data_IF_623868009895
#
_entry.id   IF_623868009895
#
_cell.length_a   1.000
_cell.length_b   1.000
_cell.length_c   1.000
_cell.angle_alpha   90.00
_cell.angle_beta   90.00
_cell.angle_gamma   90.00
#
_symmetry.space_group_name_H-M   'P 1'
#
loop_
_entity.id
_entity.type
_entity.pdbx_description
1 polymer ?
#
# COMPACT_ATOMS: atom_id res chain seq x y z
N UNK A 1 25.55 9.82 4.95
CA UNK A 1 26.85 10.36 4.85
C UNK A 1 27.69 9.59 5.62
N UNK A 2 28.19 8.31 5.16
CA UNK A 2 29.43 7.98 6.01
C UNK A 2 29.73 6.45 5.38
N UNK A 3 31.59 7.11 5.43
CA UNK A 3 32.42 6.28 4.15
C UNK A 3 32.48 5.01 4.58
N UNK A 4 32.53 4.20 3.79
CA UNK A 4 32.91 2.83 3.55
C UNK A 4 34.64 3.09 3.03
N UNK A 5 35.48 3.11 4.30
CA UNK A 5 37.08 3.09 3.76
C UNK A 5 37.27 2.04 3.15
N UNK A 6 38.16 2.45 1.84
CA UNK A 6 38.97 1.26 1.12
C UNK A 6 40.24 1.66 1.30
N UNK A 7 40.58 0.52 2.03
CA UNK A 7 41.92 0.19 2.48
C UNK A 7 42.63 -0.82 1.47
N UNK A 8 43.54 -0.04 0.77
CA UNK A 8 44.79 -0.73 -0.39
C UNK A 8 45.60 -1.32 0.48
N UNK A 9 45.68 -3.14 0.42
CA UNK A 9 46.99 -3.47 0.83
C UNK A 9 47.90 -4.78 0.02
N UNK A 10 48.91 -3.69 -0.91
CA UNK A 10 49.66 -4.44 -1.04
C UNK A 10 50.51 -5.73 -0.27
N UNK A 11 50.21 -6.64 -1.13
CA UNK A 11 51.14 -7.41 -0.47
C UNK A 11 51.21 -9.26 -1.58
N UNK A 12 52.39 -9.15 -2.33
CA UNK A 12 52.97 -9.69 -3.20
C UNK A 12 53.33 -11.15 -2.97
N UNK A 13 52.53 -11.90 -2.89
CA UNK A 13 53.05 -13.04 -2.22
C UNK A 13 52.95 -14.34 -3.67
N UNK A 14 53.85 -14.75 -4.06
CA UNK A 14 54.34 -16.04 -5.04
C UNK A 14 54.51 -17.18 -4.74
N UNK A 15 53.77 -18.15 -4.97
CA UNK A 15 53.71 -20.10 -4.82
C UNK A 15 52.96 -20.52 -4.43
N UNK A 16 52.02 -21.25 -4.86
CA UNK A 16 51.79 -22.80 -5.10
C UNK A 16 50.03 -22.76 -5.10
N UNK A 17 49.94 -23.08 -6.59
CA UNK A 17 48.42 -23.83 -6.95
C UNK A 17 48.72 -25.19 -5.96
N UNK A 18 47.94 -25.46 -4.71
CA UNK A 18 47.08 -26.32 -4.55
C UNK A 18 45.46 -25.78 -4.40
N UNK A 19 45.13 -27.04 -5.38
CA UNK A 19 43.79 -26.98 -5.40
C UNK A 19 42.82 -27.31 -4.45
N UNK A 20 42.53 -25.91 -3.59
CA UNK A 20 41.51 -26.51 -2.39
C UNK A 20 40.39 -25.82 -3.25
N UNK A 21 40.14 -26.85 -3.09
CA UNK A 21 38.42 -27.17 -3.75
C UNK A 21 37.61 -26.48 -1.86
N UNK A 22 37.33 -25.17 -2.96
CA UNK A 22 36.78 -24.62 -1.78
C UNK A 22 35.29 -25.27 -1.56
N UNK A 23 35.14 -26.06 -0.49
CA UNK A 23 34.11 -26.47 -0.18
C UNK A 23 32.91 -25.54 -0.06
N UNK A 24 32.07 -25.48 -1.16
CA UNK A 24 30.69 -24.82 -1.01
C UNK A 24 29.40 -25.39 0.09
N UNK A 25 30.08 -23.81 1.35
CA UNK A 25 29.53 -24.14 2.40
C UNK A 25 28.06 -24.19 2.11
N UNK A 26 26.87 -25.33 2.31
CA UNK A 26 25.68 -25.36 2.15
C UNK A 26 25.07 -24.64 3.21
N UNK A 27 24.46 -23.38 2.59
CA UNK A 27 23.80 -22.33 3.20
C UNK A 27 22.91 -23.01 3.69
N UNK A 28 22.17 -23.22 4.90
CA UNK A 28 20.81 -23.47 5.72
C UNK A 28 20.72 -22.72 5.58
N UNK A 29 19.34 -21.52 5.02
CA UNK A 29 18.92 -20.90 5.50
C UNK A 29 17.88 -20.71 7.06
N UNK A 30 18.42 -19.37 7.92
CA UNK A 30 17.80 -19.53 8.94
C UNK A 30 16.12 -20.00 8.59
N UNK A 31 15.66 -20.05 9.91
CA UNK A 31 13.99 -20.03 10.22
C UNK A 31 13.42 -18.89 9.97
N UNK A 32 13.94 -18.13 10.24
CA UNK A 32 13.49 -16.25 9.99
C UNK A 32 13.66 -15.58 8.29
N UNK A 33 14.94 -16.16 7.64
CA UNK A 33 15.40 -16.72 6.57
C UNK A 33 13.97 -17.09 5.28
N UNK A 34 13.82 -18.39 6.15
CA UNK A 34 13.06 -18.73 5.75
C UNK A 34 11.55 -18.39 5.57
N UNK A 35 10.93 -17.76 6.49
CA UNK A 35 9.93 -17.02 7.07
C UNK A 35 9.57 -15.61 5.90
N UNK A 36 10.50 -14.63 6.11
CA UNK A 36 10.96 -13.45 5.22
C UNK A 36 10.82 -13.90 3.72
N UNK A 37 10.93 -15.21 3.42
CA UNK A 37 10.88 -15.56 1.79
C UNK A 37 9.71 -15.80 1.97
N UNK A 38 9.08 -16.34 2.47
CA UNK A 38 7.64 -16.73 2.47
C UNK A 38 6.82 -15.61 2.38
N UNK A 39 6.76 -14.59 3.05
CA UNK A 39 6.62 -13.63 3.32
C UNK A 39 6.77 -12.81 2.05
N UNK A 40 7.62 -12.55 1.33
CA UNK A 40 8.22 -12.03 0.12
C UNK A 40 7.49 -12.72 -0.55
N UNK A 41 6.43 -13.75 -0.74
CA UNK A 41 6.05 -14.45 -1.51
C UNK A 41 4.55 -14.54 -1.96
N UNK A 42 3.68 -15.69 -2.41
CA UNK A 42 2.55 -15.14 -2.74
C UNK A 42 1.45 -15.90 -1.51
N UNK A 43 2.64 -16.41 -0.05
CA UNK A 43 1.97 -16.79 1.02
C UNK A 43 1.14 -15.21 1.92
N UNK A 44 2.47 -14.33 1.61
CA UNK A 44 2.62 -12.80 2.92
C UNK A 44 1.60 -12.40 2.04
N UNK A 45 1.36 -12.72 0.88
CA UNK A 45 -0.02 -11.49 -0.06
C UNK A 45 -1.68 -12.18 0.50
N UNK A 46 -1.79 -13.60 0.69
CA UNK A 46 -2.59 -14.35 1.07
C UNK A 46 -3.02 -13.81 2.37
N UNK A 47 -1.89 -13.87 3.32
CA UNK A 47 -2.10 -13.45 4.81
C UNK A 47 -2.79 -12.00 4.64
N UNK A 48 -2.13 -10.96 3.75
CA UNK A 48 -2.85 -9.08 3.82
C UNK A 48 -4.10 -9.50 3.17
N UNK A 49 -4.31 -10.56 2.54
CA UNK A 49 -5.46 -10.47 1.89
C UNK A 49 -6.91 -11.06 2.92
N UNK A 50 -6.26 -11.94 3.39
CA UNK A 50 -7.51 -12.54 4.53
C UNK A 50 -7.29 -11.49 5.65
N UNK A 51 -6.52 -10.57 6.00
CA UNK A 51 -6.22 -9.95 7.11
C UNK A 51 -7.52 -8.39 6.83
N UNK A 52 -7.00 -8.17 5.52
CA UNK A 52 -8.08 -7.70 5.14
C UNK A 52 -10.04 -8.02 4.93
N UNK A 53 -10.32 -9.00 4.44
CA UNK A 53 -11.60 -9.65 4.73
C UNK A 53 -11.87 -9.60 5.77
N UNK A 54 -10.75 -10.02 6.89
CA UNK A 54 -11.07 -10.59 8.68
C UNK A 54 -11.58 -8.80 9.35
N UNK A 55 -10.84 -7.99 9.17
CA UNK A 55 -10.33 -6.40 9.13
C UNK A 55 -12.37 -5.95 8.71
N UNK A 56 -12.68 -5.89 7.18
CA UNK A 56 -13.71 -5.76 6.67
C UNK A 56 -14.48 -6.08 7.80
N UNK A 57 -15.08 -7.78 7.90
CA UNK A 57 -16.23 -8.29 8.57
C UNK A 57 -16.06 -7.36 9.72
N UNK A 58 -15.40 -7.63 10.37
CA UNK A 58 -15.43 -6.87 11.74
C UNK A 58 -15.77 -5.61 11.66
N UNK A 59 -15.29 -4.97 11.14
CA UNK A 59 -15.60 -3.05 11.05
C UNK A 59 -17.77 -3.10 10.37
N UNK A 60 -17.77 -4.40 9.44
CA UNK A 60 -19.39 -4.44 9.28
C UNK A 60 -20.55 -4.60 10.36
N UNK A 61 -19.86 -5.80 11.07
CA UNK A 61 -20.49 -6.43 12.42
C UNK A 61 -20.14 -5.59 13.66
N UNK A 62 -19.46 -4.12 13.69
CA UNK A 62 -19.67 -2.90 14.37
C UNK A 62 -20.51 -2.22 13.95
N UNK A 63 -20.55 -1.70 12.53
CA UNK A 63 -21.80 -0.98 11.81
C UNK A 63 -22.59 -1.57 12.47
N UNK A 64 -22.97 -2.86 12.18
CA UNK A 64 -24.13 -3.90 12.17
C UNK A 64 -24.92 -4.04 14.09
N UNK A 65 -23.95 -3.68 14.91
CA UNK A 65 -23.84 -3.48 16.12
C UNK A 65 -24.95 -2.07 16.61
N UNK A 66 -24.32 -1.01 15.76
CA UNK A 66 -25.00 0.29 15.69
C UNK A 66 -26.39 0.30 15.55
N UNK A 67 -26.60 -0.43 14.63
CA UNK A 67 -28.27 -0.01 14.37
C UNK A 67 -29.18 -1.18 15.15
N UNK A 68 -28.35 -2.42 15.47
CA UNK A 68 -29.42 -3.28 16.18
C UNK A 68 -28.81 -3.66 17.44
N UNK A 69 -29.30 -3.26 18.64
CA UNK A 69 -28.63 -3.56 19.95
C UNK A 69 -29.43 -4.62 20.69
N UNK A 70 -30.36 -5.62 19.77
CA UNK A 70 -31.42 -6.59 20.42
C UNK A 70 -30.32 -7.95 19.13
N UNK A 71 -29.53 -7.70 18.42
CA UNK A 71 -28.76 -9.47 18.38
C UNK A 71 -27.08 -9.19 18.79
N UNK A 72 -27.35 -9.20 20.60
CA UNK A 72 -26.38 -8.65 21.24
C UNK A 72 -26.05 -9.93 22.34
N UNK A 73 -26.69 -11.33 22.09
CA UNK A 73 -26.30 -12.47 22.94
C UNK A 73 -26.34 -13.26 22.29
N UNK A 74 -24.73 -13.48 21.75
CA UNK A 74 -24.66 -14.99 21.27
C UNK A 74 -22.81 -14.87 21.98
N UNK A 75 -22.84 -15.84 22.40
CA UNK A 75 -21.37 -16.47 23.01
C UNK A 75 -20.43 -16.46 22.23
N UNK A 76 -21.22 -16.75 20.68
CA UNK A 76 -20.37 -16.20 19.33
C UNK A 76 -19.72 -15.08 18.78
N UNK A 77 -20.19 -14.50 19.17
CA UNK A 77 -19.71 -12.86 18.95
C UNK A 77 -18.57 -12.72 19.69
N UNK A 78 -18.51 -13.23 20.99
CA UNK A 78 -17.26 -13.29 21.68
C UNK A 78 -15.63 -14.21 21.32
N UNK A 79 -16.82 -15.32 20.77
CA UNK A 79 -15.90 -16.55 20.27
C UNK A 79 -15.18 -15.73 18.75
N UNK A 80 -16.39 -15.39 18.10
CA UNK A 80 -15.63 -14.71 16.39
C UNK A 80 -14.68 -13.69 17.05
N UNK A 81 -14.69 -12.62 18.09
CA UNK A 81 -13.63 -11.31 18.35
C UNK A 81 -12.62 -11.92 18.63
N UNK A 82 -12.60 -13.22 19.81
CA UNK A 82 -11.51 -13.49 20.06
C UNK A 82 -10.55 -14.43 18.86
N UNK A 83 -11.20 -15.49 17.87
CA UNK A 83 -10.68 -16.05 17.09
C UNK A 83 -9.93 -14.95 15.96
N UNK A 84 -10.50 -13.76 15.82
CA UNK A 84 -10.64 -12.81 15.21
C UNK A 84 -8.94 -12.45 15.92
N UNK A 85 -8.87 -11.92 17.27
CA UNK A 85 -7.76 -11.44 17.60
C UNK A 85 -6.37 -12.31 17.59
N UNK A 86 -6.32 -13.50 18.05
CA UNK A 86 -5.70 -14.09 17.77
C UNK A 86 -4.97 -14.26 16.39
N UNK A 87 -5.65 -14.66 15.55
CA UNK A 87 -5.56 -14.79 14.08
C UNK A 87 -4.41 -13.12 14.07
N UNK A 88 -5.06 -12.02 14.49
CA UNK A 88 -3.66 -11.11 14.34
C UNK A 88 -2.74 -10.63 15.35
N UNK A 89 -2.69 -11.40 16.14
CA UNK A 89 -1.36 -11.52 17.58
C UNK A 89 -0.80 -12.31 16.59
N UNK A 90 -1.08 -13.13 15.66
CA UNK A 90 -0.19 -14.06 15.09
C UNK A 90 0.79 -13.20 14.04
N UNK A 91 -0.36 -12.88 13.04
CA UNK A 91 -0.18 -12.05 11.69
C UNK A 91 1.17 -10.98 12.40
N UNK A 92 0.94 -10.04 13.92
CA UNK A 92 1.68 -9.02 13.90
C UNK A 92 3.13 -9.73 14.53
N UNK A 93 3.22 -10.90 14.96
CA UNK A 93 4.44 -12.04 15.28
C UNK A 93 4.85 -12.59 14.86
N UNK A 94 4.29 -12.55 13.52
CA UNK A 94 5.34 -13.74 12.01
C UNK A 94 6.03 -12.09 11.44
N UNK A 95 5.42 -10.55 11.05
CA UNK A 95 5.93 -9.33 10.99
C UNK A 95 7.14 -8.96 12.03
N UNK A 96 6.76 -9.47 13.18
CA UNK A 96 8.17 -8.63 14.31
C UNK A 96 8.83 -9.81 13.91
N UNK A 97 8.90 -11.07 13.90
CA UNK A 97 10.13 -11.92 13.82
C UNK A 97 10.63 -12.08 12.31
N UNK A 98 9.76 -11.92 11.40
CA UNK A 98 10.44 -11.66 9.65
C UNK A 98 11.40 -10.01 9.72
N UNK A 99 10.80 -9.20 10.34
CA UNK A 99 11.61 -7.74 10.52
C UNK A 99 12.92 -7.85 11.35
N UNK A 100 14.13 -7.28 10.56
CA UNK A 100 15.54 -7.19 10.77
C UNK A 100 15.47 -6.74 12.60
N UNK A 101 14.78 -5.40 12.40
CA UNK A 101 15.07 -4.82 13.77
C UNK A 101 13.59 -4.64 14.28
N UNK A 102 13.36 -5.59 15.66
CA UNK A 102 11.63 -5.58 15.67
C UNK A 102 11.51 -4.59 16.46
N UNK A 103 12.09 -3.40 16.98
CA UNK A 103 11.84 -2.61 17.73
C UNK A 103 11.47 -1.34 17.04
N UNK A 104 12.10 -1.18 15.71
CA UNK A 104 11.70 -0.09 14.40
C UNK A 104 10.44 -0.44 13.99
N UNK A 105 10.18 -1.78 13.75
CA UNK A 105 9.21 -2.30 13.32
C UNK A 105 7.71 -1.81 14.39
N UNK A 106 7.61 -1.70 15.43
CA UNK A 106 6.69 -1.91 16.11
C UNK A 106 6.18 -0.16 16.00
N UNK A 107 7.11 1.18 15.63
CA UNK A 107 7.25 1.84 16.23
C UNK A 107 6.84 2.66 14.15
N UNK A 108 6.87 1.52 13.87
CA UNK A 108 6.86 2.10 12.05
C UNK A 108 5.08 2.42 12.25
N UNK A 109 4.78 3.72 10.60
CA UNK A 109 3.44 3.02 10.59
C UNK A 109 2.53 2.00 10.75
N UNK A 110 3.25 1.03 10.03
CA UNK A 110 2.77 -0.05 10.16
C UNK A 110 2.45 -1.01 11.61
N UNK A 111 3.33 -1.29 12.40
CA UNK A 111 3.50 -1.69 13.55
C UNK A 111 2.33 -1.20 14.44
N UNK A 112 2.17 0.45 14.17
CA UNK A 112 1.47 1.22 14.99
C UNK A 112 0.02 0.58 14.62
N UNK A 113 -0.34 0.96 13.34
CA UNK A 113 -1.87 0.31 12.78
C UNK A 113 -2.26 -1.16 13.24
N UNK A 114 -1.05 -2.21 13.49
CA UNK A 114 -1.42 -3.47 13.45
C UNK A 114 -1.81 -3.41 15.50
N UNK A 115 -0.73 -2.78 16.26
CA UNK A 115 -0.48 -2.52 18.04
C UNK A 115 -1.99 -1.56 17.97
N UNK A 116 -2.27 -0.54 17.53
CA UNK A 116 -4.00 -0.03 17.56
C UNK A 116 -4.92 -1.01 18.00
N UNK A 117 -4.75 -2.28 16.94
CA UNK A 117 -6.19 -2.56 16.90
C UNK A 117 -5.67 -3.96 17.18
N UNK A 118 -5.02 -4.59 18.25
CA UNK A 118 -4.70 -5.58 18.47
C UNK A 118 -4.91 -5.06 20.19
N UNK A 119 -4.25 -4.12 20.50
CA UNK A 119 -4.47 -3.67 22.11
C UNK A 119 -6.05 -3.61 22.66
N UNK A 120 -6.91 -2.93 21.99
CA UNK A 120 -8.28 -3.08 22.46
C UNK A 120 -8.75 -4.42 22.93
N UNK A 121 -8.48 -5.40 21.81
CA UNK A 121 -9.16 -6.97 22.41
C UNK A 121 -8.28 -7.62 23.01
N UNK A 122 -7.08 -7.36 23.34
CA UNK A 122 -6.18 -7.69 24.10
C UNK A 122 -6.28 -7.37 25.85
N UNK A 123 -6.65 -5.95 25.58
CA UNK A 123 -7.01 -5.90 27.15
C UNK A 123 -8.44 -5.88 27.37
N UNK A 124 -9.66 -5.91 26.71
CA UNK A 124 -10.43 -6.71 26.97
C UNK A 124 -10.75 -8.16 27.25
N UNK A 125 -10.12 -8.89 26.80
CA UNK A 125 -9.19 -10.62 27.16
C UNK A 125 -8.90 -10.32 28.89
N UNK A 126 -8.00 -9.12 29.25
CA UNK A 126 -7.36 -9.77 30.54
C UNK A 126 -8.26 -8.55 31.54
N UNK A 127 -8.59 -7.60 31.43
CA UNK A 127 -9.50 -7.29 32.54
C UNK A 127 -10.92 -6.79 32.04
N UNK A 128 -12.09 -8.10 31.91
CA UNK A 128 -13.38 -7.78 31.88
C UNK A 128 -14.15 -6.28 32.47
N UNK A 129 -13.58 -5.73 33.61
CA UNK A 129 -14.16 -5.01 34.62
C UNK A 129 -13.34 -3.76 34.58
N UNK A 130 -12.27 -3.61 33.96
CA UNK A 130 -11.74 -2.22 33.12
C UNK A 130 -12.89 -1.88 31.55
N UNK A 131 -13.79 -2.13 31.60
CA UNK A 131 -14.41 -1.60 30.48
C UNK A 131 -15.01 -0.51 30.73
N UNK A 132 -15.55 -0.04 32.46
CA UNK A 132 -16.76 1.06 32.64
C UNK A 132 -15.74 2.22 32.25
N UNK A 133 -14.62 2.49 32.37
CA UNK A 133 -14.15 3.70 32.91
C UNK A 133 -13.25 4.32 31.63
N UNK A 134 -13.29 3.18 30.64
CA UNK A 134 -11.96 3.63 28.88
C UNK A 134 -13.06 2.94 28.22
N UNK A 135 -14.41 3.20 28.13
CA UNK A 135 -15.24 2.45 26.95
C UNK A 135 -15.13 3.56 25.42
N UNK A 136 -15.28 4.93 26.05
CA UNK A 136 -14.57 5.34 24.77
C UNK A 136 -13.48 5.11 23.97
N UNK A 137 -12.42 5.32 24.37
CA UNK A 137 -11.02 4.68 23.91
C UNK A 137 -11.37 3.12 23.41
N UNK A 138 -11.59 2.19 23.94
CA UNK A 138 -12.03 0.96 23.23
C UNK A 138 -12.62 0.99 22.09
N UNK A 139 -14.10 2.09 22.21
CA UNK A 139 -14.60 2.30 20.94
C UNK A 139 -14.04 2.74 19.81
N UNK A 140 -13.59 4.27 20.06
CA UNK A 140 -12.57 4.35 19.35
C UNK A 140 -11.54 3.64 18.69
N UNK A 141 -10.77 3.00 18.94
CA UNK A 141 -9.54 2.17 18.63
C UNK A 141 -10.51 0.62 18.09
N UNK A 142 -11.22 -0.04 18.46
CA UNK A 142 -12.01 -0.94 17.88
C UNK A 142 -12.49 -0.15 15.85
N UNK A 143 -12.54 1.23 15.77
CA UNK A 143 -13.09 1.90 14.68
C UNK A 143 -11.59 2.07 14.23
N UNK A 144 -10.92 2.24 14.23
CA UNK A 144 -9.61 2.09 13.94
C UNK A 144 -9.01 0.98 13.05
N UNK A 145 -9.60 0.05 13.34
CA UNK A 145 -9.61 -1.01 12.94
C UNK A 145 -9.99 -0.74 11.13
N UNK A 146 -10.60 -0.05 10.64
CA UNK A 146 -10.79 0.36 9.34
C UNK A 146 -9.40 0.50 8.44
N UNK A 147 -8.22 1.47 9.87
CA UNK A 147 -7.45 1.60 8.72
C UNK A 147 -6.29 0.59 8.71
N UNK A 148 -6.71 -1.07 8.99
CA UNK A 148 -5.92 -2.08 7.93
C UNK A 148 -6.01 -2.19 6.67
N UNK A 149 -6.67 -1.24 6.25
CA UNK A 149 -7.01 -1.83 4.78
C UNK A 149 -5.99 -0.59 4.31
N UNK A 150 -5.30 0.25 4.47
CA UNK A 150 -4.40 0.91 4.54
C UNK A 150 -2.98 -0.05 3.90
N UNK A 151 -2.43 -1.22 5.26
CA UNK A 151 -1.67 -1.92 5.02
C UNK A 151 -1.82 -2.81 3.83
N UNK A 152 -2.84 -3.47 3.22
CA UNK A 152 -3.16 -4.12 2.10
C UNK A 152 -2.66 -3.40 0.87
N UNK A 153 -3.40 -1.94 0.85
CA UNK A 153 -2.86 -1.17 0.23
C UNK A 153 -1.34 -0.11 -0.11
N UNK A 154 -0.75 -0.55 0.99
CA UNK A 154 0.55 -0.19 0.66
C UNK A 154 1.59 -1.64 0.28
N UNK A 155 1.12 -2.94 0.73
CA UNK A 155 1.32 -4.07 0.12
C UNK A 155 1.68 -4.31 -1.25
N UNK A 156 0.59 -4.24 -1.79
CA UNK A 156 -0.24 -3.51 -3.30
C UNK A 156 1.39 -2.90 -4.14
N UNK A 157 1.38 -1.36 -3.19
CA UNK A 157 2.60 -0.56 -3.90
C UNK A 157 3.46 -0.99 -4.06
N UNK A 158 4.07 -1.89 -2.75
CA UNK A 158 5.61 -2.57 -2.83
C UNK A 158 5.67 -3.80 -4.40
N UNK A 159 4.72 -4.45 -4.38
CA UNK A 159 4.98 -5.26 -5.04
C UNK A 159 4.80 -5.35 -6.57
N UNK A 160 3.84 -4.35 -6.76
CA UNK A 160 3.06 -3.65 -8.21
C UNK A 160 3.12 -2.01 -8.79
N UNK A 161 3.87 -1.76 -9.07
CA UNK A 161 4.15 -0.05 -9.93
C UNK A 161 3.64 0.48 -10.81
N UNK A 162 2.53 1.00 -10.44
CA UNK A 162 1.60 1.37 -12.35
C UNK A 162 0.57 2.20 -11.59
N UNK A 163 0.59 3.29 -12.56
CA UNK A 163 -0.85 4.54 -12.41
C UNK A 163 -2.46 3.94 -11.58
N UNK A 164 -2.91 2.72 -12.36
CA UNK A 164 -3.88 2.75 -11.95
C UNK A 164 -3.98 1.76 -10.54
N UNK A 165 -2.70 0.48 -10.33
CA UNK A 165 -2.68 0.53 -8.73
C UNK A 165 -2.87 1.82 -7.69
N UNK A 166 -1.69 2.18 -7.93
CA UNK A 166 -1.74 3.71 -7.04
C UNK A 166 -3.17 4.60 -7.07
N UNK A 167 -3.57 4.77 -8.00
CA UNK A 167 -4.95 5.37 -7.81
C UNK A 167 -5.55 4.60 -6.91
N UNK A 168 -5.77 3.40 -6.94
CA UNK A 168 -6.88 2.38 -6.62
C UNK A 168 -6.23 2.20 -4.75
N UNK A 169 -4.79 2.14 -4.69
CA UNK A 169 -4.99 2.33 -3.46
C UNK A 169 -4.91 4.02 -2.80
N UNK A 170 -4.83 4.89 -3.04
CA UNK A 170 -5.41 6.28 -3.17
C UNK A 170 -6.97 6.55 -2.86
N UNK A 171 -7.49 5.88 -3.42
CA UNK A 171 -9.20 6.25 -3.37
C UNK A 171 -9.64 5.25 -2.15
N UNK A 172 -8.71 3.91 -1.69
CA UNK A 172 -9.14 3.04 -1.16
C UNK A 172 -8.70 3.62 0.13
N UNK A 173 -7.70 4.17 0.34
CA UNK A 173 -6.88 5.12 1.37
C UNK A 173 -7.85 6.25 2.40
N UNK A 174 -8.15 7.13 1.30
CA UNK A 174 -9.64 8.35 1.56
C UNK A 174 -10.55 7.58 1.92
N UNK A 175 -11.35 6.84 1.37
CA UNK A 175 -12.32 6.19 1.74
C UNK A 175 -11.94 5.34 3.34
N UNK A 176 -11.13 4.97 3.56
CA UNK A 176 -10.71 4.36 5.15
C UNK A 176 -10.56 5.51 5.99
N UNK A 177 -9.98 6.24 5.38
CA UNK A 177 -9.52 7.42 6.86
C UNK A 177 -10.92 7.85 6.86
N UNK A 178 -11.66 8.55 5.71
CA UNK A 178 -13.22 9.21 6.24
C UNK A 178 -14.02 8.03 6.90
N UNK A 179 -13.86 6.59 6.52
CA UNK A 179 -14.77 5.70 7.55
C UNK A 179 -14.28 5.58 8.89
N UNK A 180 -12.81 5.52 9.46
CA UNK A 180 -12.29 5.62 10.41
C UNK A 180 -12.94 6.86 11.28
N UNK A 181 -12.72 8.33 10.65
CA UNK A 181 -13.14 9.38 11.53
C UNK A 181 -14.40 9.74 11.59
N UNK A 182 -15.33 9.09 11.19
CA UNK A 182 -16.64 8.78 10.88
C UNK A 182 -16.68 8.59 12.52
N UNK A 183 -16.48 7.46 12.54
CA UNK A 183 -16.88 6.46 13.91
C UNK A 183 -15.73 6.59 15.02
N UNK A 184 -14.72 7.48 14.66
CA UNK A 184 -14.08 8.04 15.78
C UNK A 184 -14.87 9.29 16.45
N UNK A 185 -15.07 10.60 15.52
CA UNK A 185 -16.37 11.85 15.39
C UNK A 185 -17.11 10.93 16.24
N UNK A 186 -18.55 9.93 16.03
CA UNK A 186 -19.53 9.39 16.30
C UNK A 186 -19.03 8.74 18.07
N UNK A 187 -18.01 7.96 18.02
CA UNK A 187 -17.75 7.71 19.38
C UNK A 187 -17.17 8.60 20.19
N UNK A 188 -16.41 9.67 19.97
CA UNK A 188 -16.66 10.81 20.77
C UNK A 188 -17.63 11.73 21.48
N UNK A 189 -18.49 11.66 20.48
CA UNK A 189 -19.79 12.92 20.66
C UNK A 189 -21.16 11.90 21.07
N UNK A 190 -21.26 10.31 20.84
CA UNK A 190 -22.53 9.81 21.27
C UNK A 190 -22.86 9.95 22.52
N UNK A 191 -22.02 10.01 23.81
CA UNK A 191 -22.35 10.42 25.33
C UNK A 191 -23.25 11.53 24.98
N UNK A 192 -23.40 12.78 24.80
CA UNK A 192 -23.00 14.15 24.26
C UNK A 192 -24.88 13.92 23.79
N UNK A 193 -25.31 13.11 23.27
CA UNK A 193 -26.58 12.97 22.41
C UNK A 193 -27.65 12.40 23.43
N UNK A 194 -28.99 13.10 23.58
CA UNK A 194 -30.08 12.12 24.60
C UNK A 194 -30.10 11.10 23.71
N UNK A 195 -31.02 9.82 24.44
CA UNK A 195 -31.29 8.59 24.19
C UNK A 195 -32.55 8.92 23.03
N UNK A 196 -32.88 9.85 23.02
CA UNK A 196 -34.26 10.42 21.75
C UNK A 196 -33.54 10.98 20.34
N UNK A 197 -32.21 11.23 20.53
CA UNK A 197 -31.57 11.95 19.47
C UNK A 197 -29.94 11.76 19.30
N UNK A 198 -29.76 10.21 19.46
CA UNK A 198 -28.67 9.56 19.56
C UNK A 198 -27.81 9.77 17.97
N UNK A 199 -25.97 9.93 17.81
CA UNK A 199 -25.61 10.61 16.71
C UNK A 199 -25.98 9.25 15.85
N UNK A 200 -25.96 9.04 15.27
CA UNK A 200 -25.74 7.40 14.28
C UNK A 200 -24.81 7.41 13.45
N UNK A 201 -24.41 6.39 13.31
CA UNK A 201 -22.63 6.29 12.22
C UNK A 201 -22.94 7.02 10.81
N UNK A 202 -24.20 6.85 9.96
CA UNK A 202 -24.25 7.72 8.72
C UNK A 202 -24.83 9.10 9.37
N UNK A 203 -24.63 9.79 10.49
CA UNK A 203 -24.75 11.27 10.49
C UNK A 203 -23.69 11.62 10.75
N UNK A 204 -22.59 10.63 11.47
CA UNK A 204 -21.24 11.05 11.40
C UNK A 204 -20.36 11.23 10.26
N UNK A 205 -20.96 9.91 9.46
CA UNK A 205 -20.07 10.08 8.32
C UNK A 205 -20.71 11.10 7.32
N UNK A 206 -21.98 11.32 7.09
CA UNK A 206 -22.40 13.01 6.36
C UNK A 206 -21.56 14.12 7.09
N UNK A 207 -21.40 14.44 8.77
CA UNK A 207 -20.49 15.27 8.43
C UNK A 207 -19.00 15.48 8.47
N UNK A 208 -18.42 13.92 8.20
CA UNK A 208 -17.23 14.21 8.19
C UNK A 208 -16.91 14.06 6.16
N UNK A 209 -18.21 13.80 5.60
CA UNK A 209 -17.73 14.24 4.13
C UNK A 209 -18.10 15.52 3.76
N UNK A 210 -19.19 16.36 4.75
CA UNK A 210 -19.55 17.57 4.30
C UNK A 210 -18.43 18.51 4.64
N UNK A 211 -17.23 17.96 5.76
CA UNK A 211 -16.16 18.67 6.18
C UNK A 211 -14.57 18.43 5.49
N UNK A 212 -14.58 17.33 4.99
CA UNK A 212 -13.44 16.78 3.76
C UNK A 212 -13.89 17.72 2.80
N UNK A 213 -15.23 17.36 1.78
CA UNK A 213 -15.26 18.43 1.18
C UNK A 213 -15.20 20.31 1.02
N UNK A 214 -15.20 20.36 2.10
CA UNK A 214 -15.17 21.41 2.64
C UNK A 214 -16.45 22.31 2.29
N UNK A 215 -17.37 21.75 2.20
CA UNK A 215 -18.69 22.20 2.17
C UNK A 215 -19.11 23.20 3.59
N UNK A 216 -18.90 22.56 4.77
CA UNK A 216 -19.36 22.70 5.84
C UNK A 216 -20.46 23.23 6.41
N UNK A 217 -21.66 22.65 5.77
CA UNK A 217 -23.43 23.25 6.07
C UNK A 217 -23.41 24.08 7.83
N UNK A 218 -22.57 23.39 8.66
CA UNK A 218 -22.85 23.63 9.87
C UNK A 218 -24.16 23.24 10.56
N UNK A 219 -24.91 22.07 9.93
CA UNK A 219 -26.15 21.59 10.86
C UNK A 219 -25.98 20.61 11.68
N UNK A 220 -24.79 19.62 11.72
CA UNK A 220 -24.35 19.02 12.64
C UNK A 220 -22.91 19.67 13.07
N UNK A 221 -22.77 19.40 14.78
CA UNK A 221 -21.33 20.36 15.17
C UNK A 221 -20.68 19.51 16.36
N UNK A 222 -19.41 19.48 16.14
CA UNK A 222 -19.07 18.97 18.04
C UNK A 222 -19.10 19.49 19.12
N UNK A 223 -19.55 18.96 19.85
CA UNK A 223 -20.32 19.15 20.89
C UNK A 223 -19.39 19.39 22.14
N UNK A 224 -18.71 18.24 22.49
CA UNK A 224 -17.51 18.02 23.69
C UNK A 224 -15.83 18.75 22.55
N UNK A 225 -14.98 18.99 24.12
CA UNK A 225 -14.02 19.64 23.80
C UNK A 225 -12.90 18.42 22.99
N UNK A 226 -12.86 17.33 23.44
CA UNK A 226 -12.33 16.19 22.36
C UNK A 226 -12.63 15.97 20.88
N UNK A 227 -14.19 16.13 20.79
CA UNK A 227 -14.55 16.35 19.29
C UNK A 227 -13.66 17.40 18.36
N UNK A 228 -14.06 18.65 19.19
CA UNK A 228 -13.05 20.39 18.79
C UNK A 228 -11.98 19.82 18.25
N UNK A 229 -11.05 19.11 19.09
CA UNK A 229 -9.69 18.56 18.75
C UNK A 229 -9.97 17.81 17.93
N UNK A 230 -10.60 16.47 17.88
CA UNK A 230 -10.24 15.92 16.62
C UNK A 230 -10.71 16.50 15.55
N UNK A 231 -11.61 17.28 15.05
CA UNK A 231 -12.14 17.94 14.26
C UNK A 231 -11.21 18.80 13.62
N UNK A 232 -10.13 19.80 14.10
CA UNK A 232 -8.85 20.23 13.69
C UNK A 232 -7.80 19.62 13.28
N UNK A 233 -7.58 18.46 14.26
CA UNK A 233 -6.88 17.49 13.64
C UNK A 233 -6.97 16.69 12.46
N UNK A 234 -8.35 16.79 11.93
CA UNK A 234 -8.62 15.67 10.95
C UNK A 234 -8.70 17.27 9.74
N UNK A 235 -8.94 18.37 9.89
CA UNK A 235 -8.97 19.41 9.12
C UNK A 235 -7.40 19.97 8.62
N UNK A 236 -6.39 19.66 9.32
CA UNK A 236 -5.17 19.97 9.01
C UNK A 236 -4.38 18.59 8.41
N UNK A 237 -4.58 17.30 8.80
CA UNK A 237 -4.67 16.01 7.89
C UNK A 237 -5.05 16.34 6.17
N UNK A 238 -5.96 16.66 6.36
CA UNK A 238 -6.61 16.47 5.18
C UNK A 238 -6.25 17.34 3.77
N UNK A 239 -5.73 18.97 4.65
CA UNK A 239 -5.42 19.84 3.62
C UNK A 239 -3.48 19.99 3.90
N UNK A 240 -3.16 18.60 4.36
CA UNK A 240 -1.56 18.35 4.02
C UNK A 240 -1.29 17.14 3.43
N UNK A 241 -2.32 16.32 3.83
CA UNK A 241 -1.81 14.73 3.00
C UNK A 241 -2.77 14.58 1.74
N UNK A 242 -3.83 15.47 1.44
CA UNK A 242 -4.67 14.96 0.00
C UNK A 242 -3.59 16.07 -1.07
N UNK A 243 -3.35 17.11 -1.06
CA UNK A 243 -2.46 17.66 -2.28
C UNK A 243 -1.16 17.04 -2.34
N UNK A 244 -0.58 16.44 -1.47
CA UNK A 244 0.81 15.54 -1.21
C UNK A 244 0.92 14.16 -2.07
N UNK A 245 -0.22 13.85 -1.99
CA UNK A 245 -1.03 12.38 -2.87
C UNK A 245 -1.75 12.59 -4.12
N UNK A 246 -2.19 13.96 -4.55
CA UNK A 246 -2.57 14.08 -5.68
C UNK A 246 -1.16 14.70 -6.60
N UNK A 247 -0.30 15.37 -5.88
CA UNK A 247 0.79 15.83 -6.89
C UNK A 247 1.56 14.34 -6.96
N UNK A 248 1.91 13.77 -6.35
CA UNK A 248 2.42 12.45 -6.87
C UNK A 248 1.56 11.69 -7.73
N UNK A 249 0.58 11.27 -7.48
CA UNK A 249 -0.18 10.58 -9.18
C UNK A 249 -0.60 11.44 -10.01
N UNK A 250 0.02 12.55 -10.16
CA UNK A 250 -0.24 13.75 -11.24
C UNK A 250 1.53 13.53 -12.14
N UNK A 251 2.10 13.55 -11.10
CA UNK A 251 3.33 13.06 -11.49
C UNK A 251 3.24 11.37 -12.62
N UNK A 252 2.77 10.84 -11.61
CA UNK A 252 2.83 9.40 -12.67
C UNK A 252 1.75 9.28 -13.43
N UNK A 253 0.74 10.10 -13.47
CA UNK A 253 -0.36 10.54 -14.52
C UNK A 253 0.36 10.73 -15.98
N UNK A 254 1.66 11.89 -15.68
CA UNK A 254 2.17 12.13 -16.71
C UNK A 254 3.68 11.03 -17.42
N UNK A 255 3.79 10.31 -16.37
CA UNK A 255 4.84 9.34 -16.41
C UNK A 255 3.82 8.21 -17.54
N UNK A 256 2.53 7.81 -17.12
CA UNK A 256 1.96 6.73 -18.19
C UNK A 256 1.35 7.40 -19.33
N UNK A 257 2.59 7.34 -19.60
CA UNK A 257 2.37 7.71 -21.52
C UNK A 257 1.51 6.81 -22.33
N UNK A 258 0.92 6.75 -23.39
CA UNK A 258 0.07 5.92 -23.92
C UNK A 258 1.15 5.06 -24.92
N UNK A 259 2.43 5.38 -25.17
CA UNK A 259 3.56 4.67 -25.76
C UNK A 259 4.29 3.46 -25.02
N UNK A 260 3.86 3.45 -23.69
CA UNK A 260 4.95 2.50 -23.02
C UNK A 260 4.18 1.52 -22.35
N UNK A 261 3.52 0.92 -23.24
CA UNK A 261 2.54 -0.16 -23.11
C UNK A 261 3.16 -1.45 -23.34
N UNK A 262 3.24 -2.24 -22.18
CA UNK A 262 3.47 -3.76 -22.93
C UNK A 262 2.50 -4.20 -24.07
N UNK A 263 3.35 -4.69 -25.47
CA UNK A 263 2.52 -5.60 -26.13
C UNK A 263 3.07 -6.66 -26.55
N UNK A 264 2.36 -7.83 -25.79
CA UNK A 264 1.89 -9.37 -26.11
C UNK A 264 1.58 -9.80 -27.38
N UNK A 265 2.71 -9.94 -28.35
CA UNK A 265 2.45 -10.58 -29.35
C UNK A 265 2.09 -11.77 -28.93
N UNK A 266 0.87 -12.64 -29.13
CA UNK A 266 0.60 -13.99 -29.27
C UNK A 266 0.91 -15.12 -30.25
N UNK A 267 1.28 -14.92 -31.49
CA UNK A 267 1.30 -15.72 -32.54
C UNK A 267 1.73 -15.49 -33.58
N UNK A 268 1.88 -14.26 -34.21
CA UNK A 268 2.63 -13.14 -35.39
C UNK A 268 4.19 -12.84 -35.00
N UNK A 269 4.74 -13.10 -36.49
CA UNK A 269 5.97 -12.60 -36.09
C UNK A 269 6.17 -11.37 -35.81
N UNK A 270 6.50 -10.52 -35.00
CA UNK A 270 6.54 -9.03 -35.23
C UNK A 270 7.83 -8.11 -34.99
N UNK A 271 8.36 -7.42 -36.03
CA UNK A 271 9.66 -6.34 -35.67
C UNK A 271 9.04 -5.19 -34.96
N UNK A 272 10.63 -4.70 -34.00
CA UNK A 272 10.77 -3.58 -33.74
C UNK A 272 11.19 -3.17 -34.67
N UNK A 273 10.58 -1.69 -34.78
CA UNK A 273 11.44 -0.42 -35.30
C UNK A 273 11.78 0.55 -34.18
N UNK A 274 13.40 1.06 -34.60
CA UNK A 274 14.12 1.51 -33.32
C UNK A 274 14.45 2.50 -34.19
N UNK A 275 14.56 4.27 -33.88
CA UNK A 275 15.45 4.90 -34.60
C UNK A 275 15.87 6.46 -33.30
N UNK A 276 16.99 6.90 -34.02
CA UNK A 276 16.87 8.07 -33.29
C UNK A 276 16.44 9.25 -33.83
N UNK A 277 15.41 10.30 -32.68
CA UNK A 277 14.53 10.87 -33.66
C UNK A 277 15.39 12.43 -33.49
N UNK A 278 15.36 12.16 -34.78
CA UNK A 278 16.59 13.83 -35.21
C UNK A 278 15.71 14.97 -35.09
N UNK A 279 16.26 15.74 -34.03
CA UNK A 279 15.38 17.23 -33.42
C UNK A 279 15.49 18.01 -34.84
N UNK A 280 14.99 18.31 -35.59
CA UNK A 280 14.96 18.91 -36.91
C UNK A 280 14.46 20.63 -36.64
N UNK A 281 14.91 21.61 -36.41
CA UNK A 281 14.48 22.85 -36.37
C UNK A 281 13.20 23.20 -36.93
N UNK A 282 12.45 24.37 -35.74
CA UNK A 282 11.04 24.43 -35.57
C UNK A 282 10.50 25.55 -37.25
N UNK A 283 11.72 25.71 -38.02
CA UNK A 283 11.70 26.06 -38.92
C UNK A 283 10.94 25.74 -40.70
N UNK A 284 10.55 24.65 -40.49
CA UNK A 284 10.06 23.69 -42.03
C UNK A 284 8.64 23.17 -41.87
N UNK A 285 8.07 24.41 -42.48
CA UNK A 285 6.70 24.45 -42.58
C UNK A 285 6.49 23.29 -43.44
N UNK A 286 5.82 21.93 -43.11
CA UNK A 286 5.50 20.96 -43.93
C UNK A 286 3.97 21.23 -43.91
N UNK A 287 3.34 22.00 -45.39
CA UNK A 287 1.90 22.09 -46.03
C UNK A 287 1.32 20.74 -45.43
N UNK A 288 0.54 20.55 -44.72
CA UNK A 288 -0.43 19.32 -44.24
C UNK A 288 -1.46 19.28 -44.89
N UNK A 289 -1.08 19.24 -46.05
CA UNK A 289 -2.61 18.86 -47.24
C UNK A 289 -2.61 16.94 -47.36
N UNK A 290 -4.04 16.48 -47.23
CA UNK A 290 -4.30 15.02 -46.71
C UNK A 290 -3.98 14.21 -48.47
N UNK A 291 -3.27 14.08 -48.81
CA UNK A 291 -3.48 13.57 -49.98
C UNK A 291 -1.43 12.73 -50.06
N UNK A 292 -0.43 13.45 -49.14
CA UNK A 292 0.96 12.93 -49.46
C UNK A 292 1.33 11.79 -48.96
N UNK A 293 1.28 10.39 -49.28
CA UNK A 293 2.16 9.75 -48.27
C UNK A 293 3.00 10.13 -47.93
N UNK A 294 3.79 9.63 -46.93
CA UNK A 294 5.08 9.72 -45.89
C UNK A 294 5.95 9.25 -47.14
N UNK A 295 6.88 9.86 -47.79
CA UNK A 295 8.08 9.41 -48.74
C UNK A 295 9.16 8.82 -47.21
N UNK A 296 8.74 7.16 -46.97
CA UNK A 296 9.92 6.86 -46.91
C UNK A 296 10.63 6.59 -48.07
N UNK A 297 12.09 7.10 -47.51
CA UNK A 297 13.36 7.29 -48.02
C UNK A 297 13.26 5.55 -48.65
N UNK A 298 13.35 5.44 -49.91
CA UNK A 298 13.99 3.81 -50.36
C UNK A 298 15.14 3.33 -49.42
N UNK A 299 14.92 2.16 -48.70
CA UNK A 299 15.51 1.56 -47.83
C UNK A 299 16.81 0.60 -48.08
N UNK A 300 17.84 1.48 -49.95
CA UNK A 300 19.06 1.24 -50.12
C UNK A 300 20.02 2.16 -50.10
N UNK A 301 19.49 3.73 -49.16
CA UNK A 301 20.60 4.55 -48.97
C UNK A 301 20.97 4.60 -47.85
N UNK A 302 20.69 4.07 -46.69
CA UNK A 302 21.34 4.08 -45.38
C UNK A 302 22.08 2.88 -45.44
N UNK A 303 22.85 2.28 -46.37
CA UNK A 303 23.57 0.80 -46.88
C UNK A 303 25.01 1.15 -46.75
N UNK A 304 25.08 2.89 -46.98
CA UNK A 304 26.69 3.72 -47.42
C UNK A 304 27.41 4.25 -46.04
N UNK A 305 26.36 3.97 -44.95
CA UNK A 305 27.66 4.90 -43.38
C UNK A 305 27.20 3.38 -42.38
N UNK A 306 27.85 2.38 -42.35
CA UNK A 306 28.45 1.62 -41.25
C UNK A 306 27.49 1.02 -40.13
N UNK A 307 26.49 1.04 -40.07
CA UNK A 307 25.50 0.26 -38.97
C UNK A 307 25.46 -0.69 -39.15
N UNK A 308 26.04 -1.86 -38.49
CA UNK A 308 25.81 -3.41 -38.62
C UNK A 308 24.64 -3.87 -37.84
N UNK A 309 23.34 -4.02 -38.85
CA UNK A 309 22.68 -4.99 -38.41
C UNK A 309 22.77 -6.23 -37.72
N UNK A 310 22.44 -6.99 -36.62
CA UNK A 310 22.52 -8.04 -35.64
C UNK A 310 21.56 -8.83 -35.99
N UNK A 311 20.98 -9.30 -36.97
CA UNK A 311 20.26 -10.51 -37.27
C UNK A 311 20.32 -11.41 -36.20
N UNK A 312 19.82 -11.85 -35.00
CA UNK A 312 20.13 -13.07 -34.31
C UNK A 312 18.76 -13.77 -34.21
N UNK A 313 18.40 -15.04 -35.52
CA UNK A 313 17.46 -15.88 -34.94
C UNK A 313 18.23 -16.48 -34.13
N UNK A 314 17.80 -16.50 -32.84
CA UNK A 314 17.81 -17.75 -31.84
C UNK A 314 16.33 -18.47 -31.57
N UNK A 315 15.41 -19.32 -32.50
CA UNK A 315 15.12 -20.48 -31.27
C UNK A 315 16.21 -20.93 -30.36
N UNK A 316 15.74 -21.29 -29.15
CA UNK A 316 16.06 -21.92 -28.39
C UNK A 316 16.68 -20.82 -27.03
N UNK A 317 15.44 -20.96 -25.91
CA UNK A 317 16.04 -20.83 -24.25
C UNK A 317 16.32 -19.34 -23.87
N UNK A 318 15.82 -18.60 -23.46
CA UNK A 318 15.48 -17.80 -22.94
C UNK A 318 14.98 -18.23 -21.33
N UNK A 319 15.36 -19.01 -20.76
CA UNK A 319 15.41 -18.58 -19.07
C UNK A 319 16.18 -17.91 -18.72
N UNK A 320 16.35 -16.86 -18.19
CA UNK A 320 16.76 -15.70 -16.66
C UNK A 320 17.04 -14.38 -16.49
N UNK A 321 15.87 -14.04 -15.62
CA UNK A 321 16.38 -13.10 -14.34
C UNK A 321 16.19 -11.56 -14.57
N UNK A 322 14.91 -11.16 -14.28
CA UNK A 322 14.71 -9.93 -14.26
C UNK A 322 14.72 -9.61 -12.21
N UNK A 323 16.08 -9.51 -12.01
CA UNK A 323 15.74 -8.20 -10.63
C UNK A 323 17.24 -7.06 -11.25
N UNK A 324 16.31 -6.11 -11.02
CA UNK A 324 17.02 -4.54 -10.50
C UNK A 324 15.98 -3.92 -9.92
#
# INVERSE_FOLDING_TARGET
MSRFDMRTGSSRERGTESGDRSVARVYVPTLQERAHTAMEGPCGLALEIVNFFLSMLIFLAYIAELYDADIYYSHSRAAVEAIATSFFIFDFGLHLFVAPDPGKYVFSAHGIIDLVTIIPSLIVFVDPNSRSSLMFVFRVLRICRALRVLRLAHYVQFKKHGFEYELGVFILSVIAVILCAAGVYQALEVEQYDEHQKLQFHDALYFVLVTVSTIGYGDITPRTELGHVFVIVVIIGIFTIVPAEVNKLNLLAKQNNSWDKDVTVKSSGHVIVSGAKENRDPGANFDSTPGNPIQLTPFGSLIREGYGYWFRDRKDSIRRYSHC
#
